data_IF_627984918197
#
_entry.id   IF_627984918197
#
_cell.length_a   1.000
_cell.length_b   1.000
_cell.length_c   1.000
_cell.angle_alpha   90.00
_cell.angle_beta   90.00
_cell.angle_gamma   90.00
#
_symmetry.space_group_name_H-M   'P 1'
#
loop_
_entity.id
_entity.type
_entity.pdbx_description
1 polymer ?
#
# COMPACT_ATOMS: atom_id res chain seq x y z
N UNK A 1 -49.37 20.09 -20.36
CA UNK A 1 -48.90 19.05 -19.19
C UNK A 1 -47.46 18.92 -19.84
N UNK A 2 -46.80 19.73 -18.87
CA UNK A 2 -45.00 19.64 -18.97
C UNK A 2 -44.50 18.64 -18.13
N UNK A 3 -43.80 17.84 -17.66
CA UNK A 3 -43.63 16.33 -16.93
C UNK A 3 -42.51 17.35 -17.24
N UNK A 4 -41.90 17.32 -15.48
CA UNK A 4 -39.94 17.87 -15.54
C UNK A 4 -39.19 16.83 -15.57
N UNK A 5 -38.50 16.94 -17.03
CA UNK A 5 -37.56 15.98 -16.94
C UNK A 5 -36.29 16.52 -15.98
N UNK A 6 -36.14 16.86 -14.84
CA UNK A 6 -35.42 16.96 -14.01
C UNK A 6 -35.04 16.12 -12.98
N UNK A 7 -35.81 14.83 -12.60
CA UNK A 7 -35.96 13.79 -11.39
C UNK A 7 -35.02 12.58 -11.95
N UNK A 8 -34.10 12.54 -13.00
CA UNK A 8 -33.48 11.41 -13.28
C UNK A 8 -31.93 12.25 -13.12
N UNK A 9 -31.61 12.66 -12.98
CA UNK A 9 -29.83 12.58 -12.51
C UNK A 9 -29.52 12.59 -11.19
N UNK A 10 -30.46 12.33 -9.61
CA UNK A 10 -30.45 12.16 -8.72
C UNK A 10 -29.89 11.09 -8.51
N UNK A 11 -29.64 10.18 -8.85
CA UNK A 11 -29.67 8.26 -8.37
C UNK A 11 -27.66 8.06 -9.15
N UNK A 12 -27.40 8.92 -9.48
CA UNK A 12 -25.72 8.51 -10.13
C UNK A 12 -24.87 8.28 -9.21
N UNK A 13 -24.86 8.90 -7.63
CA UNK A 13 -23.89 8.91 -7.14
C UNK A 13 -23.87 7.80 -5.83
N UNK A 14 -24.66 6.41 -5.99
CA UNK A 14 -24.14 5.59 -5.13
C UNK A 14 -23.28 5.46 -5.32
N UNK A 15 -21.66 5.72 -4.57
CA UNK A 15 -20.49 5.38 -5.12
C UNK A 15 -20.51 3.97 -4.18
N UNK A 16 -20.24 2.89 -5.14
CA UNK A 16 -19.66 1.46 -4.82
C UNK A 16 -18.69 1.75 -3.94
N UNK A 17 -18.87 1.84 -2.53
CA UNK A 17 -18.17 1.48 -1.19
C UNK A 17 -18.14 0.23 -1.26
N UNK A 18 -16.68 -0.32 -1.97
CA UNK A 18 -16.37 -1.51 -1.87
C UNK A 18 -15.65 -1.85 -0.58
N UNK A 19 -16.85 -2.81 0.03
CA UNK A 19 -16.45 -3.21 1.09
C UNK A 19 -15.62 -4.63 1.32
N UNK A 20 -14.06 -4.06 1.15
CA UNK A 20 -13.07 -4.46 1.18
C UNK A 20 -12.98 -4.20 2.43
N UNK A 21 -12.95 -3.97 3.92
CA UNK A 21 -12.87 -3.95 4.74
C UNK A 21 -12.66 -1.97 4.68
N UNK A 22 -14.10 -1.16 4.91
CA UNK A 22 -13.95 -0.08 5.62
C UNK A 22 -13.58 0.41 6.97
N UNK A 23 -12.13 0.96 6.83
CA UNK A 23 -11.63 1.17 7.95
C UNK A 23 -12.19 1.59 8.67
N UNK A 24 -12.23 1.07 9.96
CA UNK A 24 -13.51 1.63 11.35
C UNK A 24 -12.83 3.22 11.52
N UNK A 25 -13.92 3.92 11.28
CA UNK A 25 -13.51 5.01 11.23
C UNK A 25 -13.50 5.34 13.17
N UNK A 26 -12.79 4.93 13.80
CA UNK A 26 -12.42 4.90 15.00
C UNK A 26 -12.95 6.05 16.05
N UNK A 27 -12.24 7.67 15.19
CA UNK A 27 -12.94 9.15 15.25
C UNK A 27 -13.97 9.39 15.57
N UNK A 28 -15.02 8.67 15.25
CA UNK A 28 -16.65 8.78 15.14
C UNK A 28 -16.74 7.71 16.48
N UNK A 29 -16.45 7.31 17.27
CA UNK A 29 -16.73 6.45 18.41
C UNK A 29 -16.68 7.61 19.80
N UNK A 30 -18.19 7.81 20.13
CA UNK A 30 -17.80 8.61 21.40
C UNK A 30 -17.57 7.82 22.48
N UNK A 31 -17.90 6.59 23.16
CA UNK A 31 -17.16 6.03 24.12
C UNK A 31 -16.06 5.59 24.03
N UNK A 32 -15.06 6.27 25.05
CA UNK A 32 -13.09 6.66 25.19
C UNK A 32 -12.86 4.84 25.09
N UNK A 33 -13.99 3.92 25.83
CA UNK A 33 -13.00 2.58 25.80
C UNK A 33 -13.33 1.88 24.23
N UNK A 34 -14.42 2.02 23.87
CA UNK A 34 -14.54 1.64 22.55
C UNK A 34 -14.20 2.48 21.38
N UNK A 35 -13.64 3.39 21.27
CA UNK A 35 -12.42 4.07 20.82
C UNK A 35 -11.24 3.79 21.12
N UNK A 36 -10.61 3.50 22.15
CA UNK A 36 -9.16 3.17 22.22
C UNK A 36 -9.46 1.45 21.67
N UNK A 37 -10.01 0.56 21.94
CA UNK A 37 -9.64 -0.80 21.48
C UNK A 37 -10.25 -1.02 19.68
N UNK A 38 -11.16 -0.07 19.63
CA UNK A 38 -10.88 0.48 17.96
C UNK A 38 -9.32 0.41 17.09
N UNK A 39 -8.63 1.55 17.98
CA UNK A 39 -7.30 1.81 17.40
C UNK A 39 -6.47 0.72 17.54
N UNK A 40 -6.58 0.27 18.89
CA UNK A 40 -5.36 -1.37 18.87
C UNK A 40 -5.91 -2.10 18.35
N UNK A 41 -6.96 -2.47 17.97
CA UNK A 41 -7.03 -3.35 16.34
C UNK A 41 -6.10 -2.77 15.28
N UNK A 42 -6.76 -1.66 14.59
CA UNK A 42 -6.23 -0.98 13.71
C UNK A 42 -4.62 -0.79 13.74
N UNK A 43 -3.69 -0.61 14.98
CA UNK A 43 -2.40 -0.52 15.52
C UNK A 43 -1.91 -2.38 15.01
N UNK A 44 -2.53 -3.55 15.48
CA UNK A 44 -2.48 -4.48 15.15
C UNK A 44 -2.44 -5.21 13.71
N UNK A 45 -3.56 -4.77 12.56
CA UNK A 45 -3.77 -5.22 11.73
C UNK A 45 -2.62 -4.18 10.81
N UNK A 46 -2.38 -3.21 10.93
CA UNK A 46 -0.66 -2.47 10.21
C UNK A 46 0.18 -2.89 10.57
N UNK A 47 0.65 -3.43 11.82
CA UNK A 47 1.46 -4.58 12.02
C UNK A 47 1.51 -5.52 11.47
N UNK A 48 0.14 -6.42 11.02
CA UNK A 48 0.14 -7.61 10.44
C UNK A 48 0.48 -7.38 9.28
N UNK A 49 0.42 -6.53 8.79
CA UNK A 49 0.09 -5.79 7.02
C UNK A 49 1.75 -5.65 6.69
N UNK A 50 3.31 -4.72 8.03
CA UNK A 50 3.91 -4.70 7.47
C UNK A 50 4.83 -5.79 8.00
N UNK A 51 4.62 -6.53 9.10
CA UNK A 51 4.92 -8.30 8.57
C UNK A 51 4.91 -8.75 7.46
N UNK A 52 3.37 -8.82 6.73
CA UNK A 52 3.24 -9.47 5.82
C UNK A 52 4.52 -8.96 4.54
N UNK A 53 4.53 -7.43 4.37
CA UNK A 53 5.56 -6.94 3.37
C UNK A 53 6.64 -7.11 3.53
N UNK A 54 7.64 -7.18 4.89
CA UNK A 54 8.50 -7.76 5.09
C UNK A 54 9.29 -8.92 4.80
N UNK A 55 8.49 -9.68 5.24
CA UNK A 55 7.80 -11.61 4.47
C UNK A 55 8.11 -11.36 3.07
N UNK A 56 7.40 -10.84 2.03
CA UNK A 56 7.33 -10.34 0.73
C UNK A 56 8.47 -10.02 0.12
N UNK A 57 9.45 -8.94 0.92
CA UNK A 57 10.51 -8.35 0.96
C UNK A 57 11.81 -9.38 1.07
N UNK A 58 11.60 -9.82 1.88
CA UNK A 58 12.41 -10.84 2.07
C UNK A 58 12.90 -12.06 1.26
N UNK A 59 11.32 -12.70 0.80
CA UNK A 59 11.34 -13.62 -0.34
C UNK A 59 11.71 -12.82 -1.53
N UNK A 60 11.56 -11.81 -1.74
CA UNK A 60 12.02 -11.17 -3.78
C UNK A 60 13.47 -10.53 -3.13
N UNK A 61 14.03 -10.66 -1.84
CA UNK A 61 15.90 -10.51 -1.62
C UNK A 61 16.38 -11.52 -2.53
N UNK A 62 17.32 -11.39 -3.64
CA UNK A 62 17.54 -12.20 -4.44
C UNK A 62 18.96 -12.82 -3.31
N UNK A 63 19.11 -13.76 -3.14
CA UNK A 63 20.64 -14.49 -2.31
C UNK A 63 21.59 -13.82 -3.10
N UNK A 64 22.69 -13.36 -2.37
CA UNK A 64 24.08 -12.91 -2.28
C UNK A 64 24.32 -13.82 -3.39
N UNK A 65 24.77 -13.18 -4.98
CA UNK A 65 25.52 -13.59 -5.63
C UNK A 65 27.36 -13.28 -5.71
N UNK A 66 28.06 -14.20 -5.91
CA UNK A 66 29.61 -13.96 -5.64
C UNK A 66 29.80 -13.22 -6.48
N UNK A 67 30.57 -12.35 -6.93
CA UNK A 67 31.37 -11.48 -8.10
C UNK A 67 31.91 -12.70 -8.80
N UNK A 68 31.36 -12.70 -9.96
CA UNK A 68 31.83 -13.59 -10.85
C UNK A 68 33.02 -12.86 -11.76
N UNK A 69 33.94 -13.67 -12.05
CA UNK A 69 35.21 -13.41 -12.70
C UNK A 69 34.79 -12.50 -13.88
N UNK A 70 33.46 -12.93 -14.62
CA UNK A 70 32.83 -11.52 -15.92
C UNK A 70 32.16 -10.23 -15.02
N UNK A 71 31.88 -11.03 -13.96
CA UNK A 71 31.43 -9.05 -13.55
C UNK A 71 32.89 -8.50 -13.18
N UNK A 72 33.85 -8.75 -12.86
CA UNK A 72 35.16 -8.10 -12.38
C UNK A 72 35.95 -7.45 -13.87
N UNK A 73 35.86 -8.27 -14.56
CA UNK A 73 36.12 -8.28 -16.24
C UNK A 73 35.05 -7.01 -16.62
N UNK A 74 33.56 -7.03 -16.26
CA UNK A 74 33.55 -5.91 -16.95
C UNK A 74 32.99 -4.81 -16.29
N UNK A 75 33.17 -4.85 -14.48
CA UNK A 75 33.37 -3.70 -14.02
C UNK A 75 34.60 -3.10 -14.24
N UNK A 76 35.85 -3.50 -14.62
CA UNK A 76 37.08 -3.18 -15.23
C UNK A 76 36.84 -1.95 -16.78
N UNK A 77 35.88 -2.88 -17.78
CA UNK A 77 35.35 -2.20 -18.77
C UNK A 77 34.56 -1.04 -18.42
N UNK A 78 34.26 -0.97 -17.47
CA UNK A 78 33.35 0.20 -17.62
C UNK A 78 34.31 1.24 -16.47
N UNK A 79 35.22 1.04 -16.19
CA UNK A 79 36.36 1.99 -15.29
C UNK A 79 36.54 3.13 -16.27
N UNK A 80 36.66 2.35 -18.08
CA UNK A 80 36.78 3.37 -18.77
C UNK A 80 35.81 4.41 -18.88
N UNK A 81 34.88 4.80 -19.02
CA UNK A 81 33.47 5.54 -18.58
C UNK A 81 34.20 6.46 -17.82
N UNK A 82 34.29 7.38 -18.47
CA UNK A 82 34.15 8.85 -17.19
C UNK A 82 32.73 8.67 -16.71
N UNK A 83 32.50 8.36 -14.91
CA UNK A 83 31.08 8.69 -14.45
C UNK A 83 30.56 10.17 -13.27
N UNK A 84 31.44 10.88 -13.72
CA UNK A 84 31.47 11.84 -13.28
C UNK A 84 31.42 12.47 -11.72
N UNK A 85 32.51 12.25 -10.98
CA UNK A 85 32.46 12.04 -9.47
C UNK A 85 31.67 13.88 -9.28
#
# INVERSE_FOLDING_TARGET
MKLPASLSFAIALTATVSSAEAAEQCRFIEARAEREACYQRQEAARVARQKTQEAQQAAQQKPYEPMTSEDAQLARSLRSICRGC
#
